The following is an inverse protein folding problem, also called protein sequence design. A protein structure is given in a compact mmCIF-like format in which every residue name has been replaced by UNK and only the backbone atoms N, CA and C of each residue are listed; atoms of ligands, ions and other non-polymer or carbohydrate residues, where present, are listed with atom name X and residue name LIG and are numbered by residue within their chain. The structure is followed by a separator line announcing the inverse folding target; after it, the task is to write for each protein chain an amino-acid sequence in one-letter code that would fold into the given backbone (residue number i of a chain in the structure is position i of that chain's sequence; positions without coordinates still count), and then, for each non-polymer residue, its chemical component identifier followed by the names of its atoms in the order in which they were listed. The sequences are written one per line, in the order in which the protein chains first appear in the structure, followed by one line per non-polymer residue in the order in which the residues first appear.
data_IF_150276318593
#
_entry.id   IF_150276318593
#
_cell.length_a   1.000
_cell.length_b   1.000
_cell.length_c   1.000
_cell.angle_alpha   90.00
_cell.angle_beta   90.00
_cell.angle_gamma   90.00
#
_symmetry.space_group_name_H-M   'P 1'
#
loop_
_entity.id
_entity.type
_entity.pdbx_description
1 polymer ?
#
# COMPACT_ATOMS: atom_id res chain seq x y z
N UNK A 1 12.55 -12.05 -9.48
CA UNK A 1 12.15 -10.44 -10.09
C UNK A 1 12.71 -9.69 -8.96
N UNK A 2 13.36 -9.04 -8.98
CA UNK A 2 13.85 -7.85 -7.87
C UNK A 2 12.17 -7.08 -7.26
N UNK A 3 11.82 -6.93 -6.49
CA UNK A 3 10.83 -6.26 -5.94
C UNK A 3 11.19 -4.68 -6.92
N UNK A 4 10.14 -4.24 -7.84
CA UNK A 4 9.88 -2.89 -8.33
C UNK A 4 10.15 -2.19 -6.62
N UNK A 5 11.25 -1.17 -7.22
CA UNK A 5 11.56 0.31 -6.21
C UNK A 5 10.66 1.08 -6.16
N UNK A 6 10.10 2.04 -4.74
CA UNK A 6 9.34 2.76 -5.02
C UNK A 6 10.14 4.37 -5.29
N UNK A 7 9.45 4.58 -6.44
CA UNK A 7 10.37 6.01 -6.78
C UNK A 7 9.28 7.10 -6.01
N UNK A 8 10.01 8.34 -6.10
CA UNK A 8 9.25 9.23 -4.90
C UNK A 8 9.84 10.41 -5.52
N UNK A 9 9.09 11.98 -5.53
CA UNK A 9 9.55 12.81 -5.96
C UNK A 9 9.18 14.05 -4.73
N UNK A 10 9.87 15.26 -4.94
CA UNK A 10 9.57 16.37 -4.18
C UNK A 10 8.15 16.66 -3.70
N UNK A 11 7.78 16.89 -2.89
CA UNK A 11 6.40 17.37 -1.98
C UNK A 11 6.39 19.15 -2.68
N UNK A 12 5.37 19.26 -3.13
CA UNK A 12 5.59 20.89 -3.78
C UNK A 12 5.08 21.44 -2.65
N UNK A 13 4.16 21.08 -1.38
CA UNK A 13 3.86 22.02 -0.16
C UNK A 13 4.18 21.34 0.78
N UNK A 14 5.60 21.50 1.44
CA UNK A 14 6.03 20.66 2.60
C UNK A 14 5.62 21.25 3.52
N UNK A 15 5.63 22.57 3.99
CA UNK A 15 4.55 23.63 4.87
C UNK A 15 3.41 23.16 5.35
N UNK A 16 2.78 22.49 4.64
CA UNK A 16 1.42 22.20 4.95
C UNK A 16 0.95 20.92 4.97
N UNK A 17 0.54 20.97 5.70
CA UNK A 17 -0.49 19.32 5.57
C UNK A 17 -1.45 18.96 5.01
N UNK A 18 -1.33 18.15 4.16
CA UNK A 18 -2.90 17.36 3.16
C UNK A 18 -2.77 16.55 3.28
N UNK A 19 -3.77 15.78 2.49
CA UNK A 19 -3.94 14.69 2.35
C UNK A 19 -3.93 13.58 0.91
N UNK A 20 -3.08 12.79 0.63
CA UNK A 20 -3.19 12.14 -0.88
C UNK A 20 -4.01 11.05 -0.53
N UNK A 21 -4.90 10.70 -1.31
CA UNK A 21 -5.93 9.63 -1.41
C UNK A 21 -5.35 8.66 -2.42
N UNK A 22 -4.87 7.56 -2.51
CA UNK A 22 -5.03 6.72 -3.95
C UNK A 22 -5.51 5.53 -4.14
N UNK A 23 -6.38 5.11 -4.63
CA UNK A 23 -7.09 3.89 -4.90
C UNK A 23 -6.69 2.96 -5.87
N UNK A 24 -6.25 2.37 -5.30
CA UNK A 24 -5.84 0.88 -6.58
C UNK A 24 -6.73 -0.52 -6.68
N UNK A 25 -8.05 -0.37 -7.46
CA UNK A 25 -8.91 -1.21 -7.62
C UNK A 25 -8.67 -2.44 -8.48
N UNK A 26 -7.12 -2.63 -9.29
CA UNK A 26 -6.97 -3.46 -9.90
C UNK A 26 -6.09 -4.57 -8.97
N UNK A 27 -6.06 -4.26 -8.04
CA UNK A 27 -5.08 -4.98 -7.44
C UNK A 27 -5.46 -6.68 -7.10
N UNK A 28 -4.03 -7.24 -7.45
CA UNK A 28 -4.27 -8.68 -7.25
C UNK A 28 -3.15 -9.51 -6.91
N UNK A 29 -3.53 -10.82 -6.21
CA UNK A 29 -2.37 -11.70 -5.52
C UNK A 29 -2.83 -12.82 -5.99
N UNK A 30 -1.81 -13.92 -4.90
CA UNK A 30 -2.13 -15.54 -5.10
C UNK A 30 -2.63 -15.85 -3.51
N UNK A 31 -3.60 -16.39 -3.23
CA UNK A 31 -3.83 -17.26 -1.93
C UNK A 31 -2.23 -18.49 -1.59
N UNK A 32 -2.11 -18.15 -0.81
CA UNK A 32 -0.87 -19.12 -0.28
C UNK A 32 -1.37 -20.96 -0.48
N UNK A 33 -2.56 -20.41 -0.09
CA UNK A 33 -2.71 -22.55 0.45
C UNK A 33 -3.67 -22.86 -1.43
N UNK A 34 -3.98 -22.04 -1.70
CA UNK A 34 -4.77 -22.59 -3.17
C UNK A 34 -4.30 -22.41 -4.44
N UNK A 35 -3.39 -21.49 -4.33
CA UNK A 35 -3.15 -20.52 -5.81
C UNK A 35 -4.18 -19.99 -6.40
N UNK A 36 -5.16 -20.19 -6.22
CA UNK A 36 -6.24 -19.09 -6.93
C UNK A 36 -6.00 -17.59 -6.48
N UNK A 37 -6.30 -17.37 -7.53
CA UNK A 37 -6.28 -15.22 -7.74
C UNK A 37 -7.08 -14.93 -6.55
N UNK A 38 -6.88 -13.82 -5.74
CA UNK A 38 -7.30 -12.90 -5.21
C UNK A 38 -7.40 -11.81 -5.80
N UNK A 39 -8.34 -10.88 -5.88
CA UNK A 39 -8.81 -9.91 -6.27
C UNK A 39 -9.21 -8.46 -4.81
N UNK A 40 -8.94 -7.39 -5.09
CA UNK A 40 -8.89 -6.30 -3.94
C UNK A 40 -8.64 -5.07 -4.50
N UNK A 41 -9.68 -4.05 -3.56
CA UNK A 41 -9.11 -2.57 -3.76
C UNK A 41 -7.73 -2.06 -2.40
N UNK A 42 -6.85 -1.73 -3.02
CA UNK A 42 -5.74 -1.11 -2.06
C UNK A 42 -6.13 0.67 -2.18
N UNK A 43 -6.56 0.59 -0.87
CA UNK A 43 -6.41 1.88 -0.71
C UNK A 43 -5.35 2.56 -0.02
N UNK A 44 -4.61 3.93 -0.28
CA UNK A 44 -3.53 4.51 0.75
C UNK A 44 -3.97 6.10 0.73
N UNK A 45 -3.78 6.28 2.14
CA UNK A 45 -4.07 7.51 2.56
C UNK A 45 -3.07 8.06 3.73
N UNK A 46 -2.24 9.04 2.96
CA UNK A 46 -1.20 9.65 3.62
C UNK A 46 -1.23 11.27 3.57
N UNK A 47 -0.66 11.75 4.37
CA UNK A 47 0.26 13.35 4.75
C UNK A 47 1.53 12.64 4.15
N UNK A 48 2.51 13.18 3.24
CA UNK A 48 3.00 13.53 2.56
C UNK A 48 4.12 14.45 4.20
N UNK A 49 5.72 14.30 4.01
CA UNK A 49 6.58 15.06 4.80
C UNK A 49 7.48 15.92 3.30
N UNK A 50 8.34 15.19 3.46
CA UNK A 50 9.25 16.15 2.26
C UNK A 50 9.45 15.19 0.85
N UNK A 51 8.28 14.08 0.50
CA UNK A 51 8.56 13.54 -0.66
C UNK A 51 7.01 13.06 -0.87
N UNK A 52 6.17 12.92 -2.62
CA UNK A 52 5.19 12.29 -2.33
C UNK A 52 5.91 10.85 -3.05
N UNK A 53 4.85 10.15 -3.10
CA UNK A 53 4.87 8.34 -3.75
C UNK A 53 4.76 8.71 -5.52
N UNK A 54 5.73 8.69 -6.26
CA UNK A 54 5.18 8.06 -7.58
C UNK A 54 4.29 7.09 -7.72
N UNK A 55 3.23 7.63 -9.05
CA UNK A 55 2.30 6.54 -9.37
C UNK A 55 2.60 5.05 -10.57
N UNK A 56 3.68 5.58 -11.06
CA UNK A 56 4.25 4.87 -12.15
C UNK A 56 4.58 3.55 -11.33
N UNK A 57 5.41 3.89 -10.80
CA UNK A 57 6.62 2.98 -9.66
C UNK A 57 5.32 2.04 -8.67
N UNK A 58 4.79 2.92 -7.74
CA UNK A 58 3.71 2.22 -7.09
C UNK A 58 2.71 1.28 -7.95
N UNK A 59 2.50 1.58 -9.49
CA UNK A 59 1.59 0.60 -10.02
C UNK A 59 2.46 -0.62 -10.51
N UNK A 60 3.92 -0.57 -10.79
CA UNK A 60 4.38 -1.81 -11.09
C UNK A 60 4.81 -2.52 -9.49
N UNK A 61 4.88 -1.87 -8.57
CA UNK A 61 5.00 -2.48 -6.77
C UNK A 61 4.00 -3.42 -6.50
N UNK A 62 2.89 -2.78 -6.96
CA UNK A 62 1.90 -3.67 -6.65
C UNK A 62 1.55 -4.88 -8.00
N UNK A 63 1.44 -4.29 -8.96
CA UNK A 63 1.67 -5.91 -9.87
C UNK A 63 2.61 -6.87 -9.56
N UNK A 64 3.68 -6.24 -8.89
CA UNK A 64 4.55 -7.43 -8.32
C UNK A 64 4.11 -8.41 -7.81
N UNK A 65 3.35 -8.26 -7.36
CA UNK A 65 2.16 -9.26 -6.20
C UNK A 65 1.37 -10.18 -7.08
N UNK A 66 1.21 -10.28 -8.15
CA UNK A 66 0.41 -10.84 -9.33
C UNK A 66 0.50 -12.21 -9.01
N UNK A 67 1.58 -12.63 -8.75
CA UNK A 67 2.05 -13.74 -8.88
C UNK A 67 2.21 -14.38 -7.68
N UNK A 68 2.53 -13.51 -6.47
CA UNK A 68 2.85 -13.86 -4.83
C UNK A 68 2.19 -14.65 -4.33
N UNK A 69 1.83 -15.72 -3.62
CA UNK A 69 1.27 -16.36 -2.55
C UNK A 69 1.51 -15.46 -1.18
N UNK A 70 0.70 -14.78 -0.80
CA UNK A 70 0.54 -13.69 0.75
C UNK A 70 -0.62 -13.80 1.10
N UNK A 71 -1.09 -13.81 2.55
CA UNK A 71 -2.23 -13.75 3.63
C UNK A 71 -2.09 -12.00 3.31
N UNK A 72 -3.75 -12.15 3.51
CA UNK A 72 -4.28 -10.50 3.42
C UNK A 72 -3.66 -9.62 4.41
N UNK A 73 -3.53 -10.01 5.63
CA UNK A 73 -2.56 -9.64 7.02
C UNK A 73 -1.45 -9.53 6.41
N UNK A 74 -0.67 -10.14 5.89
CA UNK A 74 0.61 -9.74 5.53
C UNK A 74 0.79 -8.84 4.76
N UNK A 75 0.16 -8.98 3.75
CA UNK A 75 0.48 -7.94 2.52
C UNK A 75 -0.15 -6.88 2.55
N UNK A 76 -1.03 -5.92 3.62
CA UNK A 76 -1.28 -5.09 4.06
C UNK A 76 -0.18 -4.30 4.84
N UNK A 77 0.12 -5.12 5.84
CA UNK A 77 1.48 -4.45 6.66
C UNK A 77 2.62 -4.27 5.85
N UNK A 78 2.98 -4.96 4.79
CA UNK A 78 4.15 -5.16 4.29
C UNK A 78 4.07 -3.86 2.94
N UNK A 79 3.26 -4.04 2.86
CA UNK A 79 2.92 -2.58 1.97
C UNK A 79 3.01 -1.41 2.46
N UNK A 80 2.82 -1.30 3.81
CA UNK A 80 2.47 0.18 5.02
C UNK A 80 4.11 0.17 5.52
N UNK A 81 4.97 -1.00 5.30
CA UNK A 81 5.78 -0.66 5.76
C UNK A 81 6.93 -0.10 4.73
N UNK A 82 7.39 -0.64 3.75
CA UNK A 82 7.77 -0.53 2.23
C UNK A 82 7.18 1.08 2.07
N UNK A 83 6.07 1.56 1.70
CA UNK A 83 5.78 2.75 1.74
C UNK A 83 6.75 4.11 2.30
N UNK A 84 6.02 3.33 3.82
CA UNK A 84 6.62 4.26 5.29
C UNK A 84 8.51 4.66 4.60
N UNK A 85 8.98 3.27 4.63
CA UNK A 85 10.59 3.66 4.28
C UNK A 85 10.63 4.37 3.17
N UNK A 86 10.01 3.84 2.10
CA UNK A 86 10.30 4.76 0.96
C UNK A 86 10.30 6.38 1.17
N UNK A 87 9.12 6.80 1.76
CA UNK A 87 8.56 8.18 1.46
C UNK A 87 8.88 9.16 3.10
N UNK A 88 8.77 8.14 4.21
CA UNK A 88 8.56 8.60 5.29
C UNK A 88 7.65 9.86 5.67
N UNK A 89 6.32 9.20 5.49
CA UNK A 89 5.14 10.14 5.55
C UNK A 89 4.97 10.64 7.04
N UNK A 90 3.90 11.42 7.46
CA UNK A 90 4.04 11.83 8.09
C UNK A 90 2.55 10.60 9.33
N UNK A 91 1.59 10.63 8.43
CA UNK A 91 0.92 9.60 8.36
C UNK A 91 0.99 8.80 7.09
N UNK A 92 0.36 7.76 7.66
CA UNK A 92 -0.26 6.80 6.51
C UNK A 92 -1.09 5.56 6.94
N UNK A 93 -2.22 5.45 6.14
CA UNK A 93 -3.23 4.18 6.21
C UNK A 93 -3.33 3.50 5.19
N UNK A 94 -3.18 2.20 5.08
CA UNK A 94 -3.43 1.53 4.01
C UNK A 94 -4.40 0.39 3.99
N UNK A 95 -5.59 -0.01 3.34
CA UNK A 95 -6.54 -0.53 3.32
C UNK A 95 -6.70 -1.66 2.48
N UNK A 96 -7.17 -3.24 3.05
CA UNK A 96 -7.14 -4.01 1.74
C UNK A 96 -8.47 -4.54 1.96
N UNK A 97 -9.33 -4.14 0.69
CA UNK A 97 -10.42 -4.77 0.75
C UNK A 97 -10.35 -5.92 -0.24
N UNK A 98 -10.78 -6.82 0.22
CA UNK A 98 -10.68 -8.13 -0.32
C UNK A 98 -12.23 -8.96 -1.14
N UNK A 99 -12.08 -9.33 -2.23
CA UNK A 99 -13.44 -9.85 -2.51
C UNK A 99 -13.78 -10.92 -2.42
N UNK A 100 -15.43 -11.31 -2.30
CA UNK A 100 -15.49 -12.87 -1.32
C UNK A 100 -14.84 -14.08 -1.77
N UNK A 101 -14.76 -14.73 -0.68
CA UNK A 101 -14.03 -16.07 -0.49
C UNK A 101 -14.75 -16.87 -0.17
N UNK A 102 -15.65 -18.01 -0.37
CA UNK A 102 -16.91 -18.52 0.40
C UNK A 102 -17.85 -17.76 0.69
N UNK A 103 -18.27 -16.93 -0.07
CA UNK A 103 -19.25 -15.36 0.55
C UNK A 103 -18.72 -14.66 1.88
N UNK A 104 -17.46 -14.82 2.05
CA UNK A 104 -16.82 -13.92 3.11
C UNK A 104 -15.99 -13.23 2.93
N UNK A 105 -15.70 -11.35 3.05
CA UNK A 105 -15.10 -10.65 2.48
C UNK A 105 -14.19 -10.21 3.82
N UNK A 106 -13.07 -9.66 3.06
CA UNK A 106 -12.40 -9.36 4.76
C UNK A 106 -11.74 -7.73 4.29
N UNK A 107 -11.45 -7.19 5.15
CA UNK A 107 -11.16 -5.65 5.69
C UNK A 107 -9.65 -5.87 6.36
N UNK A 108 -8.48 -5.52 5.35
CA UNK A 108 -7.39 -5.47 6.73
C UNK A 108 -7.20 -3.61 6.41
N UNK A 109 -7.07 -3.41 7.87
CA UNK A 109 -6.66 -2.13 7.99
C UNK A 109 -4.85 -1.84 8.18
N UNK A 110 -4.02 -1.17 8.10
CA UNK A 110 -2.59 -0.97 8.43
C UNK A 110 -2.71 0.69 8.98
N UNK A 111 -2.45 1.07 9.93
CA UNK A 111 -1.37 2.44 10.40
C UNK A 111 -0.06 2.70 10.87
N UNK A 112 0.54 3.58 10.66
CA UNK A 112 1.38 4.80 10.62
C UNK A 112 1.69 5.96 11.02
N UNK A 113 1.97 6.24 12.39
CA UNK A 113 1.96 7.71 12.50
C UNK A 113 3.51 7.68 12.73
N UNK A 114 4.10 8.88 12.71
CA UNK A 114 5.24 9.47 13.14
C UNK A 114 5.26 9.96 14.26
N UNK A 115 5.99 9.25 15.18
CA UNK A 115 6.31 9.58 16.63
C UNK A 115 6.51 10.91 16.51
N UNK A 116 6.08 12.21 16.83
CA UNK A 116 6.51 13.10 17.48
C UNK A 116 7.66 13.11 18.25
N UNK A 117 8.70 13.51 17.69
CA UNK A 117 10.27 13.99 18.24
C UNK A 117 9.58 14.59 19.50
N UNK A 118 10.20 13.80 21.04
CA UNK A 118 10.17 15.19 21.80
C UNK A 118 11.39 16.00 21.77
#
# INVERSE_FOLDING_TARGET
MAASQIEVFENPRPNRDYTITIRCPEFTSLCPKTGQPDFGLILIDYVPDKVCIELKSLKFYLQAYRNRGIFYEQLINQILDELVDACRPRRMTVVGRFRPRGGITTEVKAEYLARSGG
#
